data_IF_693860446392
#
_entry.id   IF_693860446392
#
_cell.length_a   1.000
_cell.length_b   1.000
_cell.length_c   1.000
_cell.angle_alpha   90.00
_cell.angle_beta   90.00
_cell.angle_gamma   90.00
#
_symmetry.space_group_name_H-M   'P 1'
#
loop_
_entity.id
_entity.type
_entity.pdbx_description
1 polymer ?
#
# COMPACT_ATOMS: atom_id res chain seq x y z
N UNK A 1 -53.86 -12.48 56.47
CA UNK A 1 -53.33 -12.64 55.07
C UNK A 1 -53.22 -10.77 54.20
N UNK A 2 -54.09 -10.17 54.31
CA UNK A 2 -54.16 -9.14 53.61
C UNK A 2 -53.20 -8.00 53.97
N UNK A 3 -52.71 -7.94 54.71
CA UNK A 3 -51.03 -6.90 55.40
C UNK A 3 -50.12 -7.70 54.62
N UNK A 4 -50.18 -8.71 54.20
CA UNK A 4 -48.60 -9.58 53.77
C UNK A 4 -48.54 -9.01 52.14
N UNK A 5 -50.24 -9.23 51.61
CA UNK A 5 -50.18 -8.56 50.15
C UNK A 5 -50.15 -7.18 49.74
N UNK A 6 -50.16 -6.38 50.82
CA UNK A 6 -50.08 -5.47 50.68
C UNK A 6 -48.68 -4.38 50.95
N UNK A 7 -47.94 -5.43 51.17
CA UNK A 7 -46.45 -5.56 51.73
C UNK A 7 -46.12 -5.57 50.08
N UNK A 8 -46.03 -6.84 49.66
CA UNK A 8 -45.50 -6.98 48.69
C UNK A 8 -45.87 -6.14 47.36
N UNK A 9 -47.02 -5.79 47.39
CA UNK A 9 -47.59 -4.91 46.19
C UNK A 9 -47.08 -3.65 46.19
N UNK A 10 -46.79 -3.06 47.60
CA UNK A 10 -45.92 -2.18 47.62
C UNK A 10 -44.45 -1.85 47.27
N UNK A 11 -43.82 -3.35 47.40
CA UNK A 11 -42.45 -3.33 47.14
C UNK A 11 -42.00 -3.16 45.65
N UNK A 12 -43.43 -4.00 45.06
CA UNK A 12 -43.33 -4.35 43.70
C UNK A 12 -43.64 -3.15 42.70
N UNK A 13 -44.51 -2.26 42.95
CA UNK A 13 -44.93 -0.73 43.09
C UNK A 13 -43.23 0.23 42.82
N UNK A 14 -42.62 0.00 43.99
CA UNK A 14 -41.42 0.85 43.82
C UNK A 14 -40.42 0.00 42.92
N UNK A 15 -40.40 -1.10 43.03
CA UNK A 15 -39.46 -1.49 41.94
C UNK A 15 -39.66 -1.40 40.39
N UNK A 16 -41.22 -1.00 40.56
CA UNK A 16 -41.22 -0.65 38.90
C UNK A 16 -41.24 0.57 38.97
N UNK A 17 -41.27 1.57 39.23
CA UNK A 17 -41.34 3.41 39.38
C UNK A 17 -39.60 3.09 39.32
N UNK A 18 -38.52 2.40 40.20
CA UNK A 18 -37.35 2.44 39.64
C UNK A 18 -36.93 1.96 38.37
N UNK A 19 -37.13 0.92 37.77
CA UNK A 19 -37.32 0.27 36.57
C UNK A 19 -37.93 1.60 35.18
N UNK A 20 -38.84 1.92 35.79
CA UNK A 20 -39.21 2.61 34.64
C UNK A 20 -38.15 4.45 34.91
N UNK A 21 -38.01 4.77 36.14
CA UNK A 21 -36.85 5.37 35.97
C UNK A 21 -35.43 5.62 35.29
N UNK A 22 -34.88 3.72 35.26
CA UNK A 22 -33.73 4.14 34.82
C UNK A 22 -33.77 3.50 33.44
N UNK A 23 -34.84 2.96 32.96
CA UNK A 23 -35.40 3.37 31.47
C UNK A 23 -35.35 4.23 30.51
N UNK A 24 -35.97 5.07 31.50
CA UNK A 24 -36.23 6.73 31.16
C UNK A 24 -34.85 7.60 31.12
N UNK A 25 -34.04 7.53 32.27
CA UNK A 25 -32.48 7.65 32.54
C UNK A 25 -31.40 7.14 31.14
N UNK A 26 -32.01 5.92 30.70
CA UNK A 26 -31.12 5.53 29.11
C UNK A 26 -31.71 5.93 27.86
N UNK A 27 -33.44 5.93 27.72
CA UNK A 27 -33.85 6.81 26.96
C UNK A 27 -34.09 7.80 26.36
N UNK A 28 -33.14 8.76 26.79
CA UNK A 28 -33.07 10.16 26.36
C UNK A 28 -31.49 10.09 25.17
N UNK A 29 -31.44 9.71 24.26
CA UNK A 29 -31.16 10.32 22.83
C UNK A 29 -32.37 10.21 22.11
N UNK A 30 -33.71 10.75 22.15
CA UNK A 30 -34.73 10.96 21.34
C UNK A 30 -34.97 12.17 20.79
N UNK A 31 -33.80 12.95 20.46
CA UNK A 31 -33.46 14.22 19.65
C UNK A 31 -32.44 13.37 18.46
N UNK A 32 -33.36 12.23 17.47
CA UNK A 32 -32.68 11.96 16.35
C UNK A 32 -31.82 13.29 16.06
N UNK A 33 -30.73 13.01 16.03
CA UNK A 33 -29.75 14.60 15.11
C UNK A 33 -30.62 14.33 13.80
N UNK A 34 -31.61 15.41 13.59
CA UNK A 34 -31.86 15.62 11.98
C UNK A 34 -31.03 16.69 11.53
N UNK A 35 -29.93 15.68 11.19
CA UNK A 35 -28.59 16.40 10.25
C UNK A 35 -29.77 16.61 9.04
N UNK A 36 -29.55 17.96 9.03
CA UNK A 36 -30.25 18.95 7.76
C UNK A 36 -30.08 18.03 6.61
N UNK A 37 -30.27 17.50 5.88
CA UNK A 37 -29.94 17.23 4.66
C UNK A 37 -28.91 18.51 3.64
N UNK A 38 -27.84 18.69 4.22
CA UNK A 38 -26.93 19.53 3.57
C UNK A 38 -26.85 18.83 2.17
N UNK A 39 -27.28 19.80 1.36
CA UNK A 39 -27.22 19.70 -0.05
C UNK A 39 -26.08 20.13 -0.34
N UNK A 40 -24.66 19.55 -0.06
CA UNK A 40 -23.48 20.26 -0.72
C UNK A 40 -23.01 20.10 -2.27
N UNK A 41 -23.57 21.23 -2.77
CA UNK A 41 -22.53 21.43 -4.19
C UNK A 41 -20.83 20.80 -4.31
N UNK A 42 -20.10 20.12 -4.54
CA UNK A 42 -19.08 19.94 -4.56
C UNK A 42 -18.02 21.01 -5.20
N UNK A 43 -18.93 21.33 -6.23
CA UNK A 43 -18.41 22.90 -7.16
C UNK A 43 -18.65 24.18 -5.95
N UNK A 44 -18.80 24.34 -5.35
CA UNK A 44 -19.18 25.64 -4.06
C UNK A 44 -18.04 25.60 -3.20
N UNK A 45 -17.18 24.05 -2.97
CA UNK A 45 -16.65 23.74 -2.11
C UNK A 45 -15.03 23.95 -2.28
N UNK A 46 -14.74 23.56 -3.55
CA UNK A 46 -13.85 22.87 -4.37
C UNK A 46 -13.13 24.62 -4.82
N UNK A 47 -11.72 24.57 -5.03
CA UNK A 47 -11.52 26.19 -5.69
C UNK A 47 -12.03 25.91 -7.36
N UNK A 48 -12.15 26.74 -8.26
CA UNK A 48 -12.87 26.88 -8.93
C UNK A 48 -11.75 26.38 -9.87
N UNK A 49 -10.45 26.46 -10.30
CA UNK A 49 -9.48 26.01 -10.77
C UNK A 49 -9.42 24.10 -10.68
N UNK A 50 -9.77 23.88 -10.02
CA UNK A 50 -9.84 22.01 -8.88
C UNK A 50 -10.73 21.33 -9.84
N UNK A 51 -10.88 19.99 -10.42
CA UNK A 51 -11.89 19.32 -11.13
C UNK A 51 -12.23 18.37 -9.92
N UNK A 52 -13.44 18.18 -9.38
CA UNK A 52 -13.74 16.92 -8.74
C UNK A 52 -13.46 16.02 -9.44
N UNK A 53 -13.40 14.67 -8.72
CA UNK A 53 -13.22 13.16 -9.18
C UNK A 53 -14.28 12.44 -8.40
N UNK A 54 -15.36 12.55 -9.31
CA UNK A 54 -16.15 11.14 -8.80
C UNK A 54 -16.97 12.13 -7.74
N UNK A 55 -17.94 11.16 -7.31
CA UNK A 55 -19.05 11.92 -6.31
C UNK A 55 -18.71 12.38 -4.66
N UNK A 56 -19.34 12.80 -3.80
CA UNK A 56 -19.11 12.67 -2.68
C UNK A 56 -19.50 11.41 -1.31
N UNK A 57 -18.49 11.44 -1.12
CA UNK A 57 -18.25 10.34 -0.53
C UNK A 57 -18.48 10.81 1.56
N UNK A 58 -19.51 9.59 1.93
CA UNK A 58 -19.68 9.96 2.90
C UNK A 58 -19.02 8.85 3.70
N UNK A 59 -18.00 9.45 5.16
CA UNK A 59 -17.51 8.25 5.96
C UNK A 59 -17.55 8.87 7.19
N UNK A 60 -16.58 8.05 8.24
CA UNK A 60 -16.72 8.85 9.83
C UNK A 60 -15.39 7.97 10.12
N UNK A 61 -14.34 8.62 10.08
CA UNK A 61 -12.86 8.30 10.50
C UNK A 61 -12.90 9.11 12.22
N UNK A 62 -12.65 10.22 12.64
CA UNK A 62 -12.57 10.72 14.01
C UNK A 62 -13.48 9.91 14.78
N UNK A 63 -14.58 9.29 14.47
CA UNK A 63 -15.59 8.12 14.91
C UNK A 63 -16.30 8.69 16.35
N UNK A 64 -16.75 10.32 15.65
CA UNK A 64 -17.70 11.42 16.19
C UNK A 64 -19.31 11.27 15.58
N UNK A 65 -20.26 11.84 16.20
CA UNK A 65 -21.68 11.46 15.35
C UNK A 65 -21.59 12.60 14.30
N UNK A 66 -20.71 13.72 14.00
CA UNK A 66 -21.00 14.50 12.82
C UNK A 66 -20.77 13.72 11.28
N UNK A 67 -21.00 14.23 10.34
CA UNK A 67 -20.73 13.66 8.91
C UNK A 67 -19.76 14.62 8.70
N UNK A 68 -18.65 13.03 8.15
CA UNK A 68 -17.91 13.58 7.23
C UNK A 68 -17.60 12.74 6.06
N UNK A 69 -17.25 13.70 5.09
CA UNK A 69 -17.50 13.73 3.50
C UNK A 69 -16.53 14.09 3.06
N UNK A 70 -15.56 12.88 2.41
CA UNK A 70 -14.55 13.11 1.43
C UNK A 70 -14.93 13.30 -0.15
N UNK A 71 -14.23 14.00 -0.42
CA UNK A 71 -13.95 14.32 -1.97
C UNK A 71 -12.33 13.83 -2.75
N UNK A 72 -12.51 13.79 -3.60
CA UNK A 72 -11.31 13.34 -4.43
C UNK A 72 -11.38 14.84 -5.45
N UNK A 73 -10.35 15.01 -5.95
CA UNK A 73 -9.93 16.17 -7.09
C UNK A 73 -8.98 16.09 -8.07
N UNK A 74 -8.89 16.51 -9.17
CA UNK A 74 -7.65 17.02 -9.77
C UNK A 74 -7.18 18.38 -9.62
N UNK A 75 -5.65 18.85 -9.58
CA UNK A 75 -5.35 19.90 -9.43
C UNK A 75 -4.14 20.07 -9.92
N UNK A 76 -3.14 21.06 -10.81
CA UNK A 76 -2.40 21.09 -11.22
C UNK A 76 -2.25 20.51 -12.44
N UNK A 77 -1.02 19.60 -12.96
CA UNK A 77 -0.73 18.27 -13.98
C UNK A 77 -1.72 16.99 -13.87
N UNK A 78 -2.51 17.38 -13.48
CA UNK A 78 -3.82 16.50 -13.64
C UNK A 78 -2.95 15.30 -12.56
N UNK A 79 -2.71 15.82 -11.38
CA UNK A 79 -2.66 15.26 -10.02
C UNK A 79 -4.13 15.30 -8.93
N UNK A 80 -4.39 13.68 -8.55
CA UNK A 80 -5.29 13.94 -8.03
C UNK A 80 -4.86 14.21 -6.21
N UNK A 81 -5.40 15.15 -5.56
CA UNK A 81 -5.87 15.49 -4.29
C UNK A 81 -6.95 14.81 -2.89
N UNK A 82 -6.91 15.06 -2.17
CA UNK A 82 -8.69 15.09 -1.30
C UNK A 82 -8.85 15.80 -0.19
N UNK A 83 -9.96 15.73 0.38
CA UNK A 83 -10.12 16.74 1.04
C UNK A 83 -11.37 16.04 2.19
N UNK A 84 -11.23 16.02 3.56
CA UNK A 84 -12.36 15.74 4.19
C UNK A 84 -12.86 16.54 4.51
N UNK A 85 -14.28 17.39 4.54
CA UNK A 85 -15.01 18.00 5.34
C UNK A 85 -16.11 17.60 6.29
N UNK A 86 -15.32 18.07 7.74
CA UNK A 86 -16.20 17.57 8.57
C UNK A 86 -17.17 18.57 8.75
N UNK A 87 -18.68 18.53 9.28
CA UNK A 87 -20.09 19.05 9.59
C UNK A 87 -19.83 19.53 10.98
N UNK A 88 -19.66 20.58 11.41
CA UNK A 88 -19.44 21.51 12.46
C UNK A 88 -21.03 22.04 12.95
N UNK A 89 -21.52 21.54 14.24
CA UNK A 89 -22.44 22.13 14.23
C UNK A 89 -22.78 23.75 14.61
N UNK A 90 -21.32 24.06 15.08
CA UNK A 90 -20.76 25.58 15.43
C UNK A 90 -19.85 25.95 14.76
N UNK A 91 -19.95 27.11 13.93
CA UNK A 91 -19.20 27.48 12.96
C UNK A 91 -17.56 27.94 13.79
N UNK A 92 -16.96 27.83 12.99
CA UNK A 92 -14.92 28.16 14.07
C UNK A 92 -15.08 29.57 13.62
N UNK A 93 -14.82 30.57 14.14
CA UNK A 93 -13.83 31.92 14.27
C UNK A 93 -14.59 33.00 13.09
N UNK A 94 -15.98 33.03 13.52
CA UNK A 94 -17.10 34.15 12.12
C UNK A 94 -16.73 35.30 12.77
N UNK A 95 -15.57 35.51 13.20
CA UNK A 95 -15.63 37.02 13.38
C UNK A 95 -14.42 37.74 12.07
N UNK A 96 -13.95 37.47 11.41
CA UNK A 96 -12.89 38.00 10.66
C UNK A 96 -12.55 37.73 9.07
N UNK A 97 -13.70 36.55 8.71
CA UNK A 97 -13.54 36.28 6.89
C UNK A 97 -14.84 36.42 6.44
N UNK A 98 -14.81 37.61 4.97
CA UNK A 98 -15.81 37.87 4.39
C UNK A 98 -16.94 36.65 4.15
N UNK A 99 -18.47 36.66 4.08
CA UNK A 99 -19.23 35.70 3.94
C UNK A 99 -18.78 34.68 2.44
N UNK A 100 -19.05 35.68 1.20
CA UNK A 100 -18.33 35.11 0.17
C UNK A 100 -16.84 34.23 0.42
N UNK A 101 -16.34 33.89 1.18
CA UNK A 101 -15.03 33.51 1.27
C UNK A 101 -14.95 32.03 2.88
N UNK A 102 -16.11 32.24 3.12
CA UNK A 102 -16.10 30.95 3.80
C UNK A 102 -16.84 29.87 3.23
N UNK A 103 -16.15 28.98 3.65
CA UNK A 103 -17.08 27.21 2.82
C UNK A 103 -18.54 27.51 4.40
N UNK A 104 -19.67 26.95 3.22
CA UNK A 104 -20.50 26.86 3.78
C UNK A 104 -20.92 26.50 5.61
N UNK A 105 -21.00 27.21 6.22
CA UNK A 105 -20.32 27.83 7.86
C UNK A 105 -20.54 26.62 8.82
N UNK A 106 -20.91 25.61 8.30
CA UNK A 106 -20.87 24.04 8.75
C UNK A 106 -19.22 22.96 8.58
N UNK A 107 -18.95 23.68 7.19
CA UNK A 107 -17.93 22.32 7.23
C UNK A 107 -16.70 23.08 6.97
N UNK A 108 -15.76 21.64 8.20
CA UNK A 108 -14.11 21.98 8.15
C UNK A 108 -13.80 21.61 7.36
N UNK A 109 -12.46 21.81 5.97
CA UNK A 109 -11.79 21.08 5.46
C UNK A 109 -10.52 20.87 5.90
N UNK A 110 -10.22 19.26 5.79
CA UNK A 110 -8.61 18.56 6.39
C UNK A 110 -8.36 17.82 5.52
N UNK A 111 -7.11 18.48 4.54
CA UNK A 111 -6.21 17.88 3.27
C UNK A 111 -6.36 17.09 3.76
N UNK A 112 -5.95 15.57 2.76
CA UNK A 112 -5.32 14.46 2.71
C UNK A 112 -4.09 14.91 2.24
N UNK A 113 -3.67 14.62 1.01
CA UNK A 113 -2.76 15.04 0.56
C UNK A 113 -3.32 16.31 -1.05
N UNK A 114 -1.92 17.02 -1.30
CA UNK A 114 -1.41 17.96 -0.40
C UNK A 114 -1.68 17.98 1.05
N UNK A 115 -0.74 17.89 1.98
CA UNK A 115 -1.24 18.60 3.12
C UNK A 115 -0.44 19.30 3.30
N UNK A 116 -0.69 20.40 4.82
CA UNK A 116 -0.05 21.73 4.78
C UNK A 116 1.18 21.66 5.85
N UNK A 117 1.31 20.00 6.34
CA UNK A 117 2.47 19.33 6.95
C UNK A 117 3.77 19.06 6.23
N UNK A 118 4.52 19.12 6.66
CA UNK A 118 5.88 18.43 6.74
C UNK A 118 5.99 17.14 7.57
N UNK A 119 6.70 16.17 6.18
CA UNK A 119 6.98 16.15 5.34
C UNK A 119 6.28 15.88 4.06
N UNK A 120 5.12 15.88 4.10
CA UNK A 120 4.23 15.76 3.05
C UNK A 120 4.00 16.77 2.31
N UNK A 121 4.48 17.29 2.54
CA UNK A 121 3.84 18.84 2.04
C UNK A 121 3.35 19.02 0.67
N UNK A 122 4.06 18.41 -0.58
CA UNK A 122 4.55 17.77 -1.68
C UNK A 122 4.24 16.97 -2.53
N UNK A 123 3.32 15.99 -1.20
CA UNK A 123 2.76 14.57 -1.97
C UNK A 123 1.05 15.02 -2.77
N UNK A 124 0.97 13.93 -3.97
CA UNK A 124 -0.60 13.69 -4.35
C UNK A 124 -0.56 12.17 -4.06
N UNK A 125 -2.11 11.91 -4.55
CA UNK A 125 -2.59 10.64 -4.33
C UNK A 125 -2.58 9.84 -4.91
N UNK A 126 -2.55 10.16 -6.76
CA UNK A 126 -2.32 9.20 -8.05
C UNK A 126 -2.18 10.40 -8.87
N UNK A 127 -2.06 10.10 -10.23
CA UNK A 127 -1.88 10.83 -11.64
C UNK A 127 -3.53 9.71 -12.19
N UNK A 128 -3.76 8.52 -12.72
CA UNK A 128 -4.23 8.28 -13.55
C UNK A 128 -6.18 8.00 -12.36
N UNK A 129 -5.87 7.62 -11.43
CA UNK A 129 -7.28 6.96 -10.52
C UNK A 129 -6.40 6.96 -9.23
N UNK A 130 -7.56 6.87 -8.11
CA UNK A 130 -7.67 6.48 -7.01
C UNK A 130 -8.50 5.42 -6.37
N UNK A 131 -8.06 4.72 -5.83
CA UNK A 131 -9.01 3.86 -5.31
C UNK A 131 -9.17 3.91 -3.53
N UNK A 132 -10.17 3.97 -2.68
CA UNK A 132 -10.14 4.04 -0.85
C UNK A 132 -10.65 3.00 -0.19
N UNK A 133 -10.26 2.76 0.83
CA UNK A 133 -11.45 2.13 1.96
C UNK A 133 -11.69 2.27 2.80
N UNK A 134 -12.30 2.75 4.00
CA UNK A 134 -12.51 2.98 5.36
C UNK A 134 -12.34 1.37 5.85
N UNK A 135 -11.59 1.71 6.96
CA UNK A 135 -11.21 0.19 7.65
C UNK A 135 -11.37 0.93 9.39
N UNK A 136 -12.43 0.64 9.38
CA UNK A 136 -13.36 0.43 10.61
C UNK A 136 -12.25 -0.04 11.69
N UNK A 137 -11.46 -0.03 12.55
CA UNK A 137 -10.79 -0.70 14.10
C UNK A 137 -12.00 -1.44 15.20
N UNK A 138 -12.44 -2.92 14.81
CA UNK A 138 -13.49 -3.11 15.40
C UNK A 138 -12.63 -4.25 16.07
N UNK A 139 -13.12 -4.74 17.19
CA UNK A 139 -13.53 -3.62 18.53
C UNK A 139 -12.55 -2.60 18.71
N UNK A 140 -13.28 -1.58 19.77
CA UNK A 140 -12.41 -0.31 19.94
C UNK A 140 -11.19 -0.67 20.75
N UNK A 141 -10.07 -1.19 20.09
CA UNK A 141 -8.93 -1.77 20.46
C UNK A 141 -8.31 -0.71 21.17
N UNK A 142 -7.64 -0.56 22.41
CA UNK A 142 -7.15 0.54 22.96
C UNK A 142 -5.76 -0.02 22.48
N UNK A 143 -4.63 1.02 22.22
CA UNK A 143 -3.43 0.90 22.23
C UNK A 143 -2.94 1.03 23.41
N UNK A 144 -2.16 -0.61 23.87
CA UNK A 144 -1.82 -0.66 24.74
C UNK A 144 -0.64 0.17 25.46
N UNK A 145 0.08 0.53 24.58
CA UNK A 145 0.93 1.58 24.88
C UNK A 145 0.75 3.35 25.24
N UNK A 146 -0.36 3.85 24.43
CA UNK A 146 -1.06 4.84 24.56
C UNK A 146 -2.15 4.90 25.69
N UNK A 147 -2.81 3.79 25.64
CA UNK A 147 -4.24 4.00 26.12
C UNK A 147 -5.45 4.20 25.68
N UNK A 148 -4.91 5.37 24.27
CA UNK A 148 -6.34 5.44 23.77
C UNK A 148 -6.71 4.88 22.84
N UNK A 149 -8.08 4.97 22.16
CA UNK A 149 -8.70 4.02 20.81
C UNK A 149 -7.70 4.34 19.73
N UNK A 150 -7.63 2.67 19.00
CA UNK A 150 -6.96 2.97 18.01
C UNK A 150 -7.87 3.80 16.58
N UNK A 151 -7.90 5.10 15.87
CA UNK A 151 -8.53 5.71 15.26
C UNK A 151 -9.33 4.67 14.27
N UNK A 152 -9.93 4.89 13.60
CA UNK A 152 -10.55 4.28 12.50
C UNK A 152 -9.46 4.85 11.32
N UNK A 153 -9.39 3.74 9.87
CA UNK A 153 -8.03 4.28 9.06
C UNK A 153 -9.30 4.62 7.69
N UNK A 154 -8.58 5.47 6.89
CA UNK A 154 -8.89 5.88 5.74
C UNK A 154 -7.53 5.25 4.39
N UNK A 155 -7.81 4.18 3.80
CA UNK A 155 -6.75 3.53 2.95
C UNK A 155 -7.01 3.83 1.41
N UNK A 156 -5.85 4.48 0.52
CA UNK A 156 -6.21 5.01 -0.66
C UNK A 156 -4.89 4.48 -1.08
N UNK A 157 -5.18 4.09 -2.59
CA UNK A 157 -4.34 3.51 -3.12
C UNK A 157 -4.45 4.17 -4.84
N UNK A 158 -2.92 5.10 -5.37
CA UNK A 158 -3.11 5.44 -6.27
C UNK A 158 -2.75 5.23 -7.80
N UNK A 159 -3.14 5.00 -8.80
CA UNK A 159 -2.69 4.36 -10.39
C UNK A 159 -2.05 5.48 -10.97
N UNK A 160 -1.02 4.72 -11.62
CA UNK A 160 -0.46 5.32 -12.53
C UNK A 160 -0.05 4.06 -13.57
N UNK A 161 -0.75 4.38 -15.04
CA UNK A 161 0.00 3.32 -16.19
C UNK A 161 -1.36 2.16 -15.85
N UNK A 162 -2.34 2.01 -15.17
CA UNK A 162 -3.41 1.01 -14.20
C UNK A 162 -2.42 0.51 -13.27
N UNK A 163 -0.95 0.39 -12.80
CA UNK A 163 -0.50 0.12 -11.56
C UNK A 163 -0.98 0.58 -10.34
N UNK A 164 -0.94 0.30 -8.99
CA UNK A 164 -1.23 0.88 -8.26
C UNK A 164 0.79 1.30 -7.98
N UNK A 165 0.93 2.70 -7.73
CA UNK A 165 1.95 3.37 -7.38
C UNK A 165 2.22 4.19 -6.23
N UNK A 166 1.29 4.29 -5.34
CA UNK A 166 1.04 5.05 -4.31
C UNK A 166 0.05 4.45 -3.07
N UNK A 167 0.18 4.31 -1.86
CA UNK A 167 -0.42 3.91 -1.00
C UNK A 167 -0.60 4.83 0.01
N UNK A 168 -1.44 4.74 0.96
CA UNK A 168 -1.57 6.30 1.48
C UNK A 168 -2.58 5.84 2.56
N UNK A 169 -2.24 5.54 4.08
CA UNK A 169 -3.15 5.41 5.46
C UNK A 169 -3.21 6.59 5.93
N UNK A 170 -4.51 6.98 6.19
CA UNK A 170 -4.54 8.40 6.74
C UNK A 170 -5.26 7.78 8.46
N UNK A 171 -4.84 8.89 9.27
CA UNK A 171 -6.04 8.35 10.36
C UNK A 171 -6.62 9.64 10.64
N UNK A 172 -7.65 10.07 11.79
CA UNK A 172 -7.82 11.49 12.60
C UNK A 172 -6.88 11.67 13.72
N UNK A 173 -6.43 12.72 13.88
CA UNK A 173 -5.33 13.45 14.98
C UNK A 173 -5.70 14.03 16.28
N UNK A 174 -6.50 14.81 15.86
CA UNK A 174 -7.85 16.02 16.66
C UNK A 174 -7.77 17.26 15.08
N UNK A 175 -8.45 17.85 15.86
CA UNK A 175 -9.37 19.16 15.39
C UNK A 175 -8.30 20.12 15.13
N UNK A 176 -7.49 20.47 15.53
CA UNK A 176 -6.47 21.27 15.58
C UNK A 176 -5.38 20.88 14.37
N UNK A 177 -4.80 19.66 14.46
CA UNK A 177 -3.92 19.03 13.45
C UNK A 177 -4.42 18.32 12.16
N UNK A 178 -5.92 17.51 12.07
CA UNK A 178 -6.61 17.18 10.94
C UNK A 178 -6.03 15.93 11.29
N UNK A 179 -5.71 15.38 9.56
CA UNK A 179 -5.57 13.82 9.75
C UNK A 179 -4.02 13.81 9.46
N UNK A 180 -3.51 12.83 10.08
CA UNK A 180 -2.08 11.72 9.76
C UNK A 180 -1.72 10.95 8.81
N UNK A 181 -0.87 10.82 8.25
CA UNK A 181 -0.85 9.99 6.96
C UNK A 181 0.50 9.23 7.13
N UNK A 182 0.64 8.10 6.46
CA UNK A 182 1.89 7.60 5.81
C UNK A 182 1.54 6.80 4.59
N UNK A 183 2.43 7.88 3.91
CA UNK A 183 2.41 7.79 2.51
C UNK A 183 3.95 6.80 1.63
N UNK A 184 3.48 6.47 0.88
CA UNK A 184 4.43 5.25 0.15
C UNK A 184 4.34 5.43 -1.06
N UNK A 185 5.38 5.93 -1.94
CA UNK A 185 5.89 5.99 -3.42
C UNK A 185 6.71 4.97 -4.07
N UNK A 186 6.18 4.73 -5.42
CA UNK A 186 7.38 3.82 -6.31
C UNK A 186 7.59 4.19 -7.52
N UNK A 187 8.88 4.47 -7.97
CA UNK A 187 8.61 4.51 -9.66
C UNK A 187 7.73 3.46 -10.18
N UNK A 188 8.04 2.03 -9.97
CA UNK A 188 7.28 1.12 -10.71
C UNK A 188 5.99 0.77 -9.99
N UNK A 189 5.38 -0.06 -9.10
CA UNK A 189 4.39 -0.68 -8.27
C UNK A 189 4.56 -1.47 -7.50
N UNK A 190 3.37 -1.05 -6.60
CA UNK A 190 3.25 -2.11 -5.60
C UNK A 190 2.35 -3.08 -5.48
N UNK A 191 2.89 -3.98 -4.57
CA UNK A 191 1.85 -5.47 -4.68
C UNK A 191 2.16 -5.79 -2.99
N UNK A 192 0.80 -6.55 -2.33
CA UNK A 192 0.90 -6.94 -0.90
C UNK A 192 1.76 -8.80 -0.57
N UNK A 193 2.30 -8.56 -1.90
CA UNK A 193 3.16 -10.01 -2.20
C UNK A 193 4.51 -9.73 -2.58
N UNK A 194 5.37 -10.81 -1.87
CA UNK A 194 7.12 -11.01 -2.55
C UNK A 194 6.87 -11.64 -3.65
N UNK A 195 5.96 -12.16 -3.93
CA UNK A 195 6.13 -13.74 -4.87
C UNK A 195 4.96 -12.90 -6.43
N UNK A 196 3.97 -11.91 -5.93
CA UNK A 196 2.82 -11.72 -6.96
C UNK A 196 2.87 -10.37 -6.89
N UNK A 197 3.53 -9.69 -8.33
CA UNK A 197 3.48 -8.25 -8.53
C UNK A 197 2.04 -7.60 -8.42
N UNK A 198 1.05 -8.60 -8.96
CA UNK A 198 -0.46 -7.97 -8.50
C UNK A 198 -1.66 -8.42 -7.43
N UNK A 199 -0.40 -9.09 -6.43
CA UNK A 199 -1.54 -9.48 -5.46
C UNK A 199 -1.96 -7.86 -4.49
N UNK A 200 -3.41 -8.13 -4.58
CA UNK A 200 -3.65 -6.90 -3.34
C UNK A 200 -5.08 -7.58 -2.80
N UNK A 201 -5.13 -9.22 -2.72
CA UNK A 201 -6.02 -10.25 -1.98
C UNK A 201 -6.24 -9.26 -0.82
N UNK A 202 -5.33 -9.08 -0.19
CA UNK A 202 -5.88 -8.48 1.57
C UNK A 202 -6.32 -6.92 1.57
N UNK A 203 -6.21 -6.40 0.21
CA UNK A 203 -6.79 -5.33 0.57
C UNK A 203 -8.09 -5.15 0.23
N UNK A 204 -8.84 -6.26 -0.45
CA UNK A 204 -10.38 -6.68 -0.74
C UNK A 204 -10.58 -6.89 0.70
N UNK A 205 -10.12 -7.57 1.98
CA UNK A 205 -10.62 -8.01 2.93
C UNK A 205 -10.53 -6.79 3.90
N UNK A 206 -10.11 -5.54 3.74
CA UNK A 206 -9.73 -4.19 4.60
C UNK A 206 -8.83 -4.39 5.38
N UNK A 207 -7.45 -5.25 5.40
CA UNK A 207 -6.57 -5.26 6.26
C UNK A 207 -5.32 -4.06 5.70
N UNK A 208 -5.35 -3.55 7.18
CA UNK A 208 -3.87 -2.42 6.79
C UNK A 208 -2.55 -3.11 6.60
N UNK A 209 -2.00 -2.79 5.03
CA UNK A 209 -1.22 -3.20 5.08
C UNK A 209 0.32 -2.59 6.04
N UNK A 210 1.07 -3.70 6.67
CA UNK A 210 2.51 -3.09 7.24
C UNK A 210 3.04 -3.23 6.29
N UNK A 211 3.29 -4.03 5.75
CA UNK A 211 4.43 -4.38 4.57
C UNK A 211 4.00 -3.79 3.02
N UNK A 212 4.46 -3.36 1.98
CA UNK A 212 4.11 -3.44 1.19
C UNK A 212 5.51 -3.40 -0.06
N UNK A 213 5.58 -4.24 -0.96
CA UNK A 213 6.71 -4.74 -2.11
C UNK A 213 6.35 -3.95 -2.90
N UNK A 214 7.46 -3.20 -3.69
CA UNK A 214 7.46 -2.39 -4.77
C UNK A 214 8.19 -3.26 -5.72
N UNK A 215 8.07 -3.22 -6.68
CA UNK A 215 8.16 -3.64 -8.04
C UNK A 215 9.06 -2.92 -8.95
N UNK A 216 10.41 -2.01 -8.62
CA UNK A 216 10.95 -1.18 -9.84
C UNK A 216 11.70 -1.95 -10.64
N UNK A 217 10.99 -1.33 -12.41
CA UNK A 217 11.76 -1.77 -13.80
C UNK A 217 13.51 -1.13 -13.23
N UNK A 218 13.52 -2.10 -13.88
CA UNK A 218 15.44 -1.92 -14.11
C UNK A 218 15.35 -1.41 -15.46
N UNK A 219 15.51 -0.45 -15.75
CA UNK A 219 16.17 0.06 -16.98
C UNK A 219 17.29 -1.15 -17.97
N UNK A 220 16.72 -2.38 -18.24
CA UNK A 220 17.21 -3.82 -19.11
C UNK A 220 16.29 -3.99 -19.94
N UNK A 221 16.89 -5.18 -21.20
CA UNK A 221 16.24 -5.81 -21.80
C UNK A 221 15.53 -7.33 -21.61
N UNK A 222 15.37 -7.73 -20.22
CA UNK A 222 15.44 -8.73 -20.00
C UNK A 222 14.29 -8.82 -19.01
N UNK A 223 13.51 -7.70 -18.63
CA UNK A 223 12.66 -7.54 -18.20
C UNK A 223 12.43 -7.55 -16.37
N UNK A 224 13.57 -7.23 -15.80
CA UNK A 224 13.69 -7.62 -14.51
C UNK A 224 13.52 -5.98 -13.53
N UNK A 225 13.17 -6.78 -12.38
CA UNK A 225 12.42 -5.28 -11.82
C UNK A 225 13.22 -5.69 -10.41
N UNK A 226 13.92 -4.85 -9.91
CA UNK A 226 13.95 -4.29 -8.19
C UNK A 226 13.50 -4.44 -7.27
N UNK A 227 13.11 -5.48 -6.41
CA UNK A 227 12.21 -5.80 -5.58
C UNK A 227 12.25 -5.08 -4.08
N UNK A 228 11.69 -4.18 -3.61
CA UNK A 228 12.08 -3.31 -2.28
C UNK A 228 10.91 -3.36 -1.56
N UNK A 229 11.10 -3.83 -0.22
CA UNK A 229 10.19 -3.90 0.86
C UNK A 229 9.56 -2.55 1.22
N UNK A 230 8.77 -1.81 1.83
CA UNK A 230 8.27 -1.04 2.59
C UNK A 230 7.47 -1.82 3.72
N UNK A 231 7.97 -0.81 5.26
CA UNK A 231 7.45 -1.05 6.00
C UNK A 231 6.92 -0.04 6.84
N UNK A 232 5.23 -0.70 7.41
CA UNK A 232 4.78 0.74 8.07
C UNK A 232 5.71 0.98 9.69
N UNK A 233 6.41 1.84 9.89
CA UNK A 233 6.71 1.82 10.72
C UNK A 233 6.21 2.98 11.47
N UNK A 234 6.13 2.80 13.17
CA UNK A 234 5.83 4.03 13.98
C UNK A 234 7.01 4.25 15.01
N UNK A 235 7.01 5.99 14.49
CA UNK A 235 8.04 6.50 15.59
C UNK A 235 7.99 6.66 16.53
N UNK A 236 8.96 7.74 17.32
CA UNK A 236 8.37 8.10 19.08
C UNK A 236 7.17 8.41 19.37
N UNK A 237 6.19 9.00 18.95
CA UNK A 237 4.89 9.61 18.78
C UNK A 237 4.20 8.80 18.32
N UNK A 238 3.26 7.68 18.35
CA UNK A 238 2.47 7.31 17.84
C UNK A 238 1.27 7.85 17.05
N UNK A 239 0.96 8.07 15.84
CA UNK A 239 0.07 8.88 14.82
C UNK A 239 0.98 9.98 14.40
N UNK A 240 1.88 10.65 15.31
CA UNK A 240 2.42 12.00 14.05
C UNK A 240 3.63 11.25 13.16
N UNK A 241 4.18 10.32 14.04
CA UNK A 241 5.56 9.86 12.90
C UNK A 241 5.86 8.20 12.83
N UNK A 242 4.54 7.99 12.58
CA UNK A 242 3.79 6.88 11.43
C UNK A 242 4.34 6.96 10.13
N UNK A 243 5.05 6.33 9.65
CA UNK A 243 5.03 6.28 8.06
C UNK A 243 5.49 5.17 7.35
N UNK A 244 5.28 5.06 6.29
CA UNK A 244 5.92 3.98 5.51
C UNK A 244 7.97 4.17 5.30
N UNK A 245 8.97 3.18 5.87
CA UNK A 245 9.99 3.26 5.30
C UNK A 245 10.64 2.06 4.57
N UNK A 246 11.20 2.50 3.22
CA UNK A 246 11.99 1.77 2.56
C UNK A 246 12.99 1.00 2.79
N UNK A 247 13.29 -0.29 2.63
CA UNK A 247 13.95 -1.21 2.79
C UNK A 247 14.30 -1.51 1.70
N UNK A 248 15.64 -1.16 1.47
CA UNK A 248 16.49 -1.90 -0.30
C UNK A 248 16.65 -2.95 0.23
N UNK A 249 16.32 -4.15 -0.46
CA UNK A 249 16.40 -5.02 -0.70
C UNK A 249 16.98 -4.87 -2.40
N UNK A 250 18.56 -5.45 -2.75
CA UNK A 250 19.00 -5.14 -3.50
C UNK A 250 18.59 -6.26 -4.46
N UNK A 251 17.52 -6.98 -3.82
CA UNK A 251 16.87 -7.69 -5.03
C UNK A 251 16.32 -8.17 -6.41
N UNK A 252 17.08 -8.23 -6.86
CA UNK A 252 16.73 -8.55 -8.70
C UNK A 252 15.71 -9.64 -8.98
N UNK A 253 14.58 -9.66 -9.72
CA UNK A 253 13.79 -10.74 -9.81
C UNK A 253 12.85 -10.18 -11.54
N UNK A 254 12.06 -11.42 -11.48
CA UNK A 254 11.51 -10.76 -12.90
C UNK A 254 10.03 -9.72 -12.90
N UNK A 255 9.55 -8.78 -13.09
CA UNK A 255 8.89 -8.18 -12.95
C UNK A 255 7.69 -8.48 -13.23
N UNK A 256 7.24 -9.66 -13.80
CA UNK A 256 6.09 -10.51 -13.50
C UNK A 256 6.24 -11.36 -12.56
N UNK A 257 7.27 -11.32 -11.50
CA UNK A 257 6.91 -12.49 -10.23
C UNK A 257 7.42 -13.87 -10.37
N UNK A 258 7.95 -14.25 -11.68
CA UNK A 258 7.59 -15.70 -12.21
C UNK A 258 9.13 -15.38 -12.80
N UNK A 259 9.99 -16.45 -13.11
CA UNK A 259 11.04 -16.51 -14.10
C UNK A 259 10.16 -17.44 -15.61
N UNK A 260 10.32 -16.10 -16.82
CA UNK A 260 10.06 -17.47 -17.91
C UNK A 260 10.32 -18.46 -18.19
N UNK A 261 9.74 -19.50 -18.63
CA UNK A 261 10.20 -20.85 -19.38
C UNK A 261 11.46 -20.65 -19.96
N UNK A 262 11.51 -19.66 -21.05
CA UNK A 262 12.46 -19.48 -22.02
C UNK A 262 12.75 -18.54 -22.09
N UNK A 263 13.85 -17.17 -21.28
CA UNK A 263 14.35 -16.19 -21.14
C UNK A 263 15.24 -15.88 -22.61
N UNK A 264 15.03 -14.82 -23.33
CA UNK A 264 15.27 -14.22 -24.38
C UNK A 264 16.98 -14.51 -24.57
N UNK A 265 17.40 -13.73 -23.12
CA UNK A 265 18.45 -12.81 -22.76
C UNK A 265 19.45 -14.09 -22.02
N UNK A 266 20.77 -14.17 -21.80
CA UNK A 266 21.34 -14.92 -21.23
C UNK A 266 21.61 -14.30 -19.77
N UNK A 267 21.68 -13.28 -19.70
CA UNK A 267 21.31 -12.70 -18.17
C UNK A 267 20.17 -13.13 -17.32
N UNK A 268 19.06 -13.20 -17.95
CA UNK A 268 17.50 -13.61 -17.67
C UNK A 268 17.54 -15.34 -17.40
N UNK A 269 18.53 -15.72 -18.34
CA UNK A 269 18.71 -17.32 -17.78
C UNK A 269 19.20 -17.60 -16.52
N UNK A 270 20.44 -16.69 -16.81
CA UNK A 270 20.69 -17.17 -15.18
C UNK A 270 19.92 -16.90 -13.97
N UNK A 271 19.48 -15.66 -13.45
CA UNK A 271 18.54 -15.31 -13.09
C UNK A 271 17.11 -16.50 -12.65
N UNK A 272 16.45 -17.41 -13.88
CA UNK A 272 16.03 -18.02 -13.95
C UNK A 272 16.03 -19.20 -13.01
N UNK A 273 17.41 -19.99 -13.57
CA UNK A 273 17.99 -20.43 -12.86
C UNK A 273 18.19 -20.40 -11.50
N UNK A 274 18.47 -19.60 -10.57
CA UNK A 274 18.75 -19.17 -9.49
C UNK A 274 17.67 -18.72 -8.41
N UNK A 275 16.47 -18.67 -9.32
CA UNK A 275 15.11 -18.56 -9.25
C UNK A 275 14.55 -20.21 -8.56
N UNK A 276 15.06 -20.45 -9.65
CA UNK A 276 13.50 -21.88 -9.72
C UNK A 276 14.64 -23.20 -9.65
N UNK A 277 16.18 -22.97 -10.12
CA UNK A 277 16.67 -24.61 -10.17
C UNK A 277 16.49 -25.20 -11.25
N UNK A 278 16.04 -25.27 -12.08
CA UNK A 278 15.34 -26.39 -12.66
C UNK A 278 16.89 -26.38 -13.90
N UNK A 279 16.27 -28.15 -13.76
CA UNK A 279 17.83 -28.69 -14.56
C UNK A 279 17.42 -28.54 -16.14
N UNK A 280 16.55 -28.23 -16.85
CA UNK A 280 16.11 -27.99 -18.24
C UNK A 280 16.88 -26.43 -18.64
N UNK A 281 17.46 -25.39 -17.89
CA UNK A 281 17.99 -24.42 -18.33
C UNK A 281 19.61 -24.56 -18.26
N UNK A 282 19.94 -25.76 -17.68
CA UNK A 282 21.95 -25.56 -17.60
C UNK A 282 22.01 -26.88 -19.33
N UNK A 283 23.03 -26.46 -19.32
CA UNK A 283 23.47 -27.82 -20.91
C UNK A 283 23.50 -28.84 -20.42
N UNK A 284 23.10 -29.82 -21.40
CA UNK A 284 22.83 -31.20 -20.88
C UNK A 284 23.85 -32.14 -20.67
N UNK A 285 25.50 -30.91 -21.29
CA UNK A 285 26.27 -32.24 -20.69
C UNK A 285 27.01 -32.04 -19.41
N UNK A 286 26.81 -30.63 -18.72
CA UNK A 286 27.21 -30.30 -18.01
C UNK A 286 26.01 -30.32 -16.83
N UNK A 287 24.74 -30.61 -16.58
CA UNK A 287 23.69 -30.64 -16.09
C UNK A 287 23.30 -31.49 -14.54
N UNK A 288 24.16 -32.53 -14.57
CA UNK A 288 24.15 -33.00 -13.63
C UNK A 288 25.52 -32.53 -12.60
N UNK A 289 26.70 -31.86 -13.25
CA UNK A 289 27.80 -31.49 -12.57
C UNK A 289 27.21 -30.46 -12.02
N UNK A 290 26.91 -28.86 -12.67
CA UNK A 290 26.30 -27.91 -12.35
C UNK A 290 25.01 -27.72 -11.43
N UNK A 291 23.95 -29.19 -11.44
CA UNK A 291 22.75 -29.29 -10.69
C UNK A 291 23.79 -29.19 -8.88
N UNK A 292 24.66 -30.08 -8.88
CA UNK A 292 25.24 -30.71 -7.71
C UNK A 292 25.89 -30.12 -6.79
N UNK A 293 27.38 -29.02 -7.94
CA UNK A 293 27.89 -27.67 -7.12
C UNK A 293 26.98 -26.47 -7.06
N UNK A 294 25.66 -25.93 -7.82
CA UNK A 294 24.81 -25.00 -7.37
C UNK A 294 23.65 -25.28 -6.68
N UNK A 295 22.94 -26.71 -6.18
CA UNK A 295 21.68 -27.12 -5.62
C UNK A 295 21.82 -26.35 -4.26
N UNK A 296 22.87 -25.99 -3.54
CA UNK A 296 23.04 -25.24 -2.07
C UNK A 296 22.66 -24.06 -2.27
N UNK A 297 22.71 -23.38 -3.38
CA UNK A 297 22.78 -21.60 -3.68
C UNK A 297 21.18 -21.38 -4.31
N UNK A 298 20.56 -22.79 -4.44
CA UNK A 298 19.31 -22.20 -5.28
C UNK A 298 17.81 -22.46 -4.11
N UNK A 299 16.65 -21.68 -4.25
CA UNK A 299 16.56 -19.98 -4.66
C UNK A 299 17.69 -19.31 -3.55
N UNK A 300 18.29 -18.12 -4.97
CA UNK A 300 19.80 -17.38 -4.10
C UNK A 300 18.74 -15.78 -4.68
N UNK A 301 19.20 -14.66 -3.73
CA UNK A 301 18.78 -13.27 -3.85
C UNK A 301 19.73 -12.54 -4.38
N UNK A 302 19.50 -12.61 -5.39
CA UNK A 302 20.65 -11.56 -6.77
C UNK A 302 20.22 -10.33 -6.63
N UNK A 303 21.50 -9.80 -6.18
CA UNK A 303 22.26 -8.19 -6.03
C UNK A 303 22.07 -7.11 -7.39
N UNK A 304 22.72 -7.78 -8.43
CA UNK A 304 23.37 -7.15 -9.49
C UNK A 304 23.29 -8.80 -10.43
N UNK A 305 22.98 -8.32 -11.55
CA UNK A 305 23.39 -9.17 -12.78
C UNK A 305 23.92 -8.27 -14.19
N UNK A 306 25.01 -8.57 -14.78
CA UNK A 306 25.73 -8.00 -15.89
C UNK A 306 26.20 -8.80 -16.65
N UNK A 307 25.59 -8.40 -18.33
CA UNK A 307 25.91 -9.07 -18.82
C UNK A 307 27.68 -8.83 -19.85
N UNK A 308 28.49 -8.82 -19.43
CA UNK A 308 29.63 -8.33 -19.55
C UNK A 308 30.17 -8.33 -21.33
N UNK A 309 29.72 -9.17 -22.46
CA UNK A 309 29.81 -9.05 -23.94
C UNK A 309 30.06 -10.81 -23.72
N UNK A 310 29.59 -10.76 -25.36
CA UNK A 310 30.24 -12.19 -26.20
C UNK A 310 31.99 -12.77 -26.16
N UNK A 311 31.78 -13.96 -25.43
CA UNK A 311 33.32 -14.48 -25.14
C UNK A 311 33.77 -14.71 -25.97
N UNK A 312 33.30 -15.40 -27.25
CA UNK A 312 33.91 -15.92 -28.34
C UNK A 312 32.94 -16.03 -29.74
N UNK A 313 32.86 -15.59 -30.55
CA UNK A 313 32.27 -15.62 -31.59
C UNK A 313 32.34 -17.20 -32.47
N UNK A 314 32.83 -18.15 -31.62
CA UNK A 314 32.73 -19.51 -31.79
C UNK A 314 31.29 -19.82 -32.33
N UNK A 315 31.01 -20.97 -32.58
CA UNK A 315 29.84 -21.73 -33.00
C UNK A 315 29.82 -23.11 -31.92
N UNK A 316 28.67 -22.87 -31.23
CA UNK A 316 27.52 -21.56 -31.05
C UNK A 316 28.48 -20.91 -30.15
N UNK A 317 27.76 -19.48 -29.92
CA UNK A 317 28.39 -18.14 -29.14
C UNK A 317 28.18 -18.38 -28.16
N UNK A 318 29.02 -17.43 -26.96
CA UNK A 318 29.15 -18.20 -25.18
C UNK A 318 28.98 -16.58 -24.66
N UNK A 319 28.36 -16.57 -23.58
CA UNK A 319 27.68 -15.18 -23.15
C UNK A 319 28.64 -14.63 -21.53
N UNK A 320 29.35 -14.08 -21.24
CA UNK A 320 29.36 -14.66 -19.59
C UNK A 320 28.42 -13.54 -18.88
N UNK A 321 28.09 -13.80 -17.74
CA UNK A 321 27.06 -13.19 -17.04
C UNK A 321 28.17 -13.58 -15.76
N UNK A 322 27.66 -11.79 -15.04
CA UNK A 322 28.65 -11.44 -13.75
C UNK A 322 27.34 -11.28 -13.25
N UNK A 323 27.21 -12.36 -11.66
CA UNK A 323 25.98 -12.17 -10.71
C UNK A 323 26.88 -12.02 -9.11
N UNK A 324 26.08 -10.81 -8.68
CA UNK A 324 26.69 -10.52 -7.21
C UNK A 324 25.39 -10.88 -6.55
N UNK A 325 24.99 -11.92 -5.50
CA UNK A 325 24.45 -12.09 -5.12
C UNK A 325 24.38 -12.48 -3.05
N UNK A 326 23.00 -12.82 -2.44
CA UNK A 326 23.96 -12.96 -1.17
C UNK A 326 22.88 -14.33 -0.30
N UNK A 327 23.87 -14.88 -0.13
CA UNK A 327 23.39 -16.51 0.58
C UNK A 327 24.05 -16.64 2.13
N UNK A 328 22.71 -16.70 3.18
CA UNK A 328 23.30 -16.95 4.88
C UNK A 328 23.77 -15.50 5.40
N UNK A 329 23.47 -14.69 4.35
CA UNK A 329 24.48 -13.08 4.60
C UNK A 329 25.68 -12.87 4.15
N UNK A 330 25.91 -14.04 4.07
CA UNK A 330 27.34 -13.65 2.55
C UNK A 330 27.05 -13.72 1.49
N UNK A 331 28.04 -11.90 0.90
CA UNK A 331 28.34 -11.81 -0.41
C UNK A 331 29.06 -13.05 -1.08
N UNK A 332 28.12 -13.36 -2.40
CA UNK A 332 28.74 -13.88 -3.18
C UNK A 332 29.11 -13.45 -4.68
N UNK A 333 29.91 -13.61 -5.61
CA UNK A 333 30.29 -13.39 -6.80
C UNK A 333 30.55 -14.08 -7.39
N UNK A 334 29.82 -14.47 -8.59
CA UNK A 334 30.63 -15.12 -9.39
C UNK A 334 30.08 -15.07 -11.16
N UNK A 335 30.52 -15.47 -12.00
CA UNK A 335 30.70 -15.57 -13.46
C UNK A 335 30.48 -16.58 -14.00
N UNK A 336 29.11 -16.77 -15.06
CA UNK A 336 28.50 -17.85 -15.74
C UNK A 336 28.63 -17.69 -16.90
N UNK A 337 28.97 -18.66 -17.68
CA UNK A 337 29.59 -18.87 -18.94
C UNK A 337 27.89 -19.15 -19.32
N UNK A 338 27.32 -18.65 -20.58
CA UNK A 338 25.82 -18.83 -21.22
C UNK A 338 25.88 -19.37 -22.70
N UNK A 339 25.57 -20.45 -23.16
CA UNK A 339 25.87 -20.74 -24.36
C UNK A 339 24.64 -20.50 -25.32
N UNK A 340 24.95 -20.04 -26.24
CA UNK A 340 23.21 -19.94 -27.13
C UNK A 340 23.43 -21.34 -27.39
N UNK A 341 21.99 -21.89 -28.06
CA UNK A 341 21.84 -23.12 -28.60
C UNK A 341 21.11 -22.49 -30.25
N UNK A 342 21.96 -23.08 -31.01
CA UNK A 342 21.33 -22.87 -32.51
C UNK A 342 20.21 -23.05 -33.15
N UNK A 343 19.54 -22.51 -33.42
CA UNK A 343 18.06 -21.99 -33.91
C UNK A 343 18.28 -22.97 -34.88
N UNK A 344 16.86 -24.17 -34.67
CA UNK A 344 17.07 -24.71 -36.02
C UNK A 344 15.94 -24.54 -36.86
N UNK A 345 15.57 -23.10 -36.95
CA UNK A 345 15.10 -21.58 -38.25
C UNK A 345 15.32 -20.41 -37.58
N UNK A 346 14.84 -20.07 -38.55
CA UNK A 346 14.99 -18.23 -38.19
C UNK A 346 13.52 -17.66 -37.99
N UNK A 347 12.63 -18.44 -37.33
CA UNK A 347 11.61 -18.36 -37.38
C UNK A 347 11.58 -18.84 -35.54
N UNK A 348 12.58 -19.65 -34.82
CA UNK A 348 12.98 -20.36 -33.87
C UNK A 348 13.26 -19.14 -32.85
N UNK A 349 12.61 -19.14 -31.72
CA UNK A 349 13.47 -17.67 -30.80
C UNK A 349 14.55 -18.71 -30.20
N UNK A 350 15.83 -17.58 -30.26
CA UNK A 350 16.90 -17.80 -29.29
C UNK A 350 17.01 -18.50 -28.17
N UNK A 351 17.35 -19.82 -27.94
CA UNK A 351 17.29 -20.59 -26.71
C UNK A 351 19.13 -20.15 -25.57
N UNK A 352 18.77 -20.18 -24.45
CA UNK A 352 20.28 -19.64 -24.03
C UNK A 352 20.71 -21.14 -22.51
N UNK A 353 21.39 -21.56 -22.47
CA UNK A 353 21.62 -22.54 -21.56
C UNK A 353 22.90 -22.55 -20.52
N UNK A 354 22.75 -22.58 -19.30
CA UNK A 354 24.13 -22.42 -18.55
C UNK A 354 24.71 -23.60 -18.92
N UNK A 355 26.36 -23.25 -19.10
CA UNK A 355 27.09 -24.06 -19.43
C UNK A 355 28.51 -24.29 -18.87
N UNK A 356 28.95 -23.28 -17.57
CA UNK A 356 29.68 -22.84 -16.60
C UNK A 356 29.39 -22.20 -15.82
N UNK A 357 29.82 -22.54 -14.12
CA UNK A 357 30.12 -21.36 -13.38
C UNK A 357 31.01 -21.36 -12.33
N UNK A 358 31.99 -19.89 -12.49
CA UNK A 358 33.15 -19.85 -11.74
C UNK A 358 32.64 -18.64 -10.56
N UNK A 359 33.16 -19.64 -9.51
CA UNK A 359 32.84 -18.76 -7.97
C UNK A 359 34.12 -17.87 -7.71
N UNK A 360 34.16 -16.36 -7.64
CA UNK A 360 35.02 -15.39 -7.70
C UNK A 360 35.40 -15.15 -5.89
N UNK A 361 36.66 -15.32 -5.38
CA UNK A 361 36.65 -15.09 -4.20
C UNK A 361 36.35 -13.86 -3.05
#
# INVERSE_FOLDING_TARGET
MGRFLALILGVLLVIFIVMLGLRLRRGNSLMGSTQLPLNIDIKEILPAAWQPEGELIRLNIDGDPESEWLVFYRYDDAQLGGIVYDAQNQPRGAESIPLTDQPPAYLVPYHLLPTYRAPYAIGYLGNQKVDYKQLAVTPYTIDTQSGEPIPNRLLVRGFERGQVNRVSLFWWINETLGYGVAHARTYGWFSLSNKDPHDWQAWDQGVVPEMLWAWEPQNDRSNLCRRVWWRLVSGETPLLDTHYEPFFSDDLTFCSGKPPADPAFPEAQVLAYLTDGKRDRLLPENAETLQQLLGDYIPAYVQEITAPGILDQGDPPRVQVDVAMTRDNAPLRTTWTVQMLPPKSIHEPVHWRIAAVEFLP
#
